data_IF_907345283673
#
_entry.id   IF_907345283673
#
_cell.length_a   1.000
_cell.length_b   1.000
_cell.length_c   1.000
_cell.angle_alpha   90.00
_cell.angle_beta   90.00
_cell.angle_gamma   90.00
#
_symmetry.space_group_name_H-M   'P 1'
#
loop_
_entity.id
_entity.type
_entity.pdbx_description
1 polymer ?
#
# COMPACT_ATOMS: atom_id res chain seq x y z
N UNK A 1 14.32 22.33 8.98
CA UNK A 1 14.50 21.13 9.93
C UNK A 1 15.19 19.95 9.20
N UNK A 2 16.59 19.14 9.74
CA UNK A 2 17.24 18.62 8.77
C UNK A 2 16.51 17.44 8.49
N UNK A 3 16.51 17.38 6.82
CA UNK A 3 15.76 16.03 6.36
C UNK A 3 17.27 14.90 7.01
N UNK A 4 16.35 14.44 7.39
CA UNK A 4 16.87 12.60 8.01
C UNK A 4 17.56 11.94 6.82
N UNK A 5 18.49 11.78 5.84
CA UNK A 5 18.10 10.76 5.06
C UNK A 5 18.22 9.93 5.48
N UNK A 6 17.15 9.41 5.96
CA UNK A 6 16.83 7.92 6.39
C UNK A 6 16.70 6.95 5.04
N UNK A 7 17.64 5.61 5.30
CA UNK A 7 18.01 5.53 4.12
C UNK A 7 16.94 4.28 3.22
N UNK A 8 15.96 4.84 2.28
CA UNK A 8 15.03 4.12 1.86
C UNK A 8 15.55 2.59 1.02
N UNK A 9 16.33 3.08 0.74
CA UNK A 9 17.59 1.76 0.09
C UNK A 9 17.75 0.50 0.90
N UNK A 10 18.19 0.82 2.18
CA UNK A 10 18.64 -0.29 3.11
C UNK A 10 16.95 -1.15 3.40
N UNK A 11 16.16 0.12 3.45
CA UNK A 11 14.27 -0.24 4.02
C UNK A 11 13.94 -1.23 2.62
N UNK A 12 14.57 -0.97 1.30
CA UNK A 12 13.95 -1.87 0.23
C UNK A 12 14.71 -3.08 0.40
N UNK A 13 16.19 -2.71 0.59
CA UNK A 13 16.95 -4.26 0.32
C UNK A 13 16.30 -4.88 1.44
N UNK A 14 16.17 -4.76 2.76
CA UNK A 14 15.77 -5.69 4.17
C UNK A 14 14.51 -5.88 3.97
N UNK A 15 13.41 -5.51 3.31
CA UNK A 15 12.34 -6.19 2.39
C UNK A 15 12.40 -6.98 1.88
N UNK A 16 13.11 -6.66 0.73
CA UNK A 16 13.28 -7.55 -0.85
C UNK A 16 14.05 -9.17 -0.18
N UNK A 17 14.88 -8.87 0.83
CA UNK A 17 15.68 -10.47 1.66
C UNK A 17 14.85 -10.97 2.75
N UNK A 18 13.49 -10.59 3.48
CA UNK A 18 12.22 -10.86 3.93
C UNK A 18 11.49 -10.30 3.79
N UNK A 19 10.68 -10.28 3.03
CA UNK A 19 8.96 -9.29 2.99
C UNK A 19 8.07 -10.29 3.88
N UNK A 20 8.53 -10.90 4.87
CA UNK A 20 7.40 -11.15 6.09
C UNK A 20 8.34 -10.43 7.16
N UNK A 21 8.55 -9.58 7.38
CA UNK A 21 9.20 -8.79 8.66
C UNK A 21 8.57 -7.91 9.12
N UNK A 22 8.19 -8.00 10.40
CA UNK A 22 7.44 -6.83 10.88
C UNK A 22 7.64 -5.42 11.10
N UNK A 23 6.95 -4.59 11.12
CA UNK A 23 7.15 -2.92 10.89
C UNK A 23 8.66 -2.85 12.60
N UNK A 24 8.32 -4.05 13.60
CA UNK A 24 8.91 -3.87 14.89
C UNK A 24 10.08 -4.53 14.36
N UNK A 25 10.49 -5.52 13.85
CA UNK A 25 12.05 -6.35 13.06
C UNK A 25 12.47 -5.41 12.24
N UNK A 26 11.45 -4.83 11.51
CA UNK A 26 12.57 -3.67 10.58
C UNK A 26 12.93 -2.47 11.14
N UNK A 27 12.09 -2.05 12.54
CA UNK A 27 12.90 -0.93 12.87
C UNK A 27 14.33 -1.29 14.18
N UNK A 28 14.11 -2.23 14.51
CA UNK A 28 14.91 -2.92 15.28
C UNK A 28 16.54 -3.02 14.35
N UNK A 29 16.16 -3.59 13.56
CA UNK A 29 17.13 -3.79 11.47
C UNK A 29 18.16 -2.91 11.52
N UNK A 30 17.32 -1.48 11.53
CA UNK A 30 17.69 -0.53 10.96
C UNK A 30 17.70 0.54 11.79
N UNK A 31 17.67 0.74 13.19
CA UNK A 31 17.89 1.13 14.17
C UNK A 31 17.04 2.68 13.98
N UNK A 32 15.81 2.38 13.73
CA UNK A 32 15.36 3.69 13.91
C UNK A 32 13.91 3.52 14.11
N UNK A 33 13.08 4.60 14.52
CA UNK A 33 11.35 4.37 15.57
C UNK A 33 10.46 3.62 14.26
N UNK A 34 9.98 3.04 15.03
CA UNK A 34 8.69 2.25 14.19
C UNK A 34 7.68 3.12 13.59
N UNK A 35 7.54 4.33 13.68
CA UNK A 35 7.00 5.45 13.55
C UNK A 35 7.47 5.77 11.91
N UNK A 36 9.00 5.78 12.29
CA UNK A 36 9.39 6.49 11.05
C UNK A 36 9.58 5.21 9.91
N UNK A 37 9.95 4.06 10.32
CA UNK A 37 9.39 2.92 9.56
C UNK A 37 7.94 2.77 8.79
N UNK A 38 6.99 3.46 9.34
CA UNK A 38 5.62 2.97 8.85
C UNK A 38 5.48 4.14 7.81
N UNK A 39 6.50 5.20 8.31
CA UNK A 39 6.05 6.72 7.41
C UNK A 39 6.81 6.40 6.17
N UNK A 40 8.43 5.70 5.98
CA UNK A 40 8.58 5.58 4.89
C UNK A 40 8.07 4.40 3.99
N UNK A 41 7.65 3.46 5.04
CA UNK A 41 6.87 2.05 4.25
C UNK A 41 5.22 2.73 3.09
N UNK A 42 4.79 4.01 4.02
CA UNK A 42 4.00 4.35 3.52
C UNK A 42 4.29 5.28 1.71
N UNK A 43 5.39 5.91 2.23
CA UNK A 43 5.44 6.75 1.03
C UNK A 43 6.41 6.21 0.17
N UNK A 44 6.92 4.61 0.10
CA UNK A 44 7.97 3.99 -0.98
C UNK A 44 6.05 2.73 -1.49
N UNK A 45 4.92 3.22 -1.24
CA UNK A 45 3.89 2.33 -1.55
C UNK A 45 3.97 1.36 -0.73
N UNK A 46 4.42 0.85 0.12
CA UNK A 46 4.24 -0.54 0.49
C UNK A 46 3.42 -0.77 1.55
N UNK A 47 2.71 -1.95 1.25
CA UNK A 47 1.12 -1.80 2.01
C UNK A 47 1.94 -3.62 1.99
N UNK A 48 0.98 -4.02 3.69
CA UNK A 48 1.09 -5.66 3.81
C UNK A 48 0.15 -5.97 3.57
N UNK A 49 -0.05 -7.40 2.89
CA UNK A 49 -1.32 -8.08 2.31
C UNK A 49 -0.37 -9.63 3.32
N UNK A 50 -1.66 -10.37 3.95
CA UNK A 50 -1.13 -11.36 4.56
C UNK A 50 0.01 -11.55 4.99
N UNK A 51 0.67 -10.81 5.55
CA UNK A 51 1.59 -10.41 6.60
C UNK A 51 2.98 -10.69 5.16
N UNK A 52 3.07 -10.23 4.31
CA UNK A 52 3.79 -10.25 2.98
C UNK A 52 3.72 -8.35 2.53
N UNK A 53 4.87 -7.97 2.83
CA UNK A 53 5.21 -6.62 1.96
C UNK A 53 4.54 -6.71 0.65
N UNK A 54 4.11 -5.81 0.12
CA UNK A 54 3.99 -6.11 -1.59
C UNK A 54 3.68 -3.93 -1.75
N UNK A 55 5.05 -4.08 -2.88
CA UNK A 55 4.91 -2.40 -3.01
C UNK A 55 4.13 -2.02 -3.69
N UNK A 56 3.42 -1.42 -3.53
CA UNK A 56 1.92 -1.13 -4.81
C UNK A 56 2.40 0.11 -5.21
N UNK A 57 3.14 0.07 -6.52
CA UNK A 57 3.39 0.62 -7.20
C UNK A 57 2.89 0.56 -8.89
N UNK A 58 2.36 1.79 -9.71
CA UNK A 58 1.46 1.86 -10.89
C UNK A 58 2.92 2.47 -11.61
N UNK A 59 3.35 1.53 -12.63
CA UNK A 59 3.64 1.84 -13.82
C UNK A 59 3.21 2.95 -14.85
N UNK A 60 3.88 4.13 -15.25
CA UNK A 60 3.47 4.76 -15.96
C UNK A 60 2.18 4.57 -16.71
N UNK A 61 2.37 3.33 -17.51
CA UNK A 61 1.38 2.71 -18.33
C UNK A 61 0.38 2.64 -17.51
N UNK A 62 0.57 2.01 -16.64
CA UNK A 62 -0.99 1.78 -15.85
C UNK A 62 -1.49 3.24 -14.99
N UNK A 63 -0.62 4.23 -14.91
CA UNK A 63 -1.14 5.55 -14.35
C UNK A 63 -1.78 5.55 -15.81
N UNK A 64 -1.49 5.66 -16.97
CA UNK A 64 -2.02 6.33 -18.12
C UNK A 64 -3.39 5.71 -18.08
N UNK A 65 -2.78 4.66 -18.73
CA UNK A 65 -4.26 3.52 -18.51
C UNK A 65 -5.94 3.81 -17.81
N UNK A 66 -5.51 4.21 -16.30
CA UNK A 66 -6.01 4.65 -15.26
C UNK A 66 -6.74 6.02 -16.13
N UNK A 67 -5.43 6.80 -15.96
CA UNK A 67 -6.94 8.42 -16.42
C UNK A 67 -7.44 7.89 -17.94
N UNK A 68 -7.50 7.43 -18.61
CA UNK A 68 -8.00 7.31 -19.90
C UNK A 68 -9.13 6.38 -19.17
N UNK A 69 -9.38 5.14 -18.59
CA UNK A 69 -10.46 4.41 -18.31
C UNK A 69 -11.65 5.70 -17.61
N UNK A 70 -11.07 6.19 -16.54
CA UNK A 70 -11.65 7.14 -15.64
C UNK A 70 -12.54 8.48 -16.34
N UNK A 71 -11.43 9.08 -17.57
CA UNK A 71 -12.19 9.76 -18.35
C UNK A 71 -13.26 9.65 -19.09
N UNK A 72 -13.03 8.09 -19.55
CA UNK A 72 -14.30 7.64 -20.95
C UNK A 72 -15.29 7.27 -19.92
N UNK A 73 -15.34 7.00 -18.60
CA UNK A 73 -16.37 6.25 -17.45
C UNK A 73 -16.82 7.92 -17.23
N UNK A 74 -16.36 8.81 -16.73
CA UNK A 74 -17.16 10.05 -16.93
C UNK A 74 -17.64 10.41 -17.52
N UNK A 75 -17.28 10.75 -18.63
CA UNK A 75 -18.39 10.92 -20.16
C UNK A 75 -19.23 10.02 -20.16
N UNK A 76 -19.13 8.73 -20.24
CA UNK A 76 -20.42 8.01 -20.36
C UNK A 76 -21.55 8.28 -18.99
N UNK A 77 -21.00 8.37 -18.03
CA UNK A 77 -21.85 9.09 -16.78
C UNK A 77 -22.89 10.20 -17.04
N UNK A 78 -21.84 11.09 -17.64
CA UNK A 78 -22.72 12.34 -18.19
C UNK A 78 -23.52 12.01 -19.23
N UNK A 79 -23.61 11.03 -20.55
CA UNK A 79 -24.46 11.25 -21.45
C UNK A 79 -25.73 9.85 -21.10
N UNK A 80 -25.16 9.07 -20.36
CA UNK A 80 -26.21 7.69 -19.97
C UNK A 80 -25.88 7.25 -18.65
N UNK A 81 -26.22 8.02 -17.86
CA UNK A 81 -26.42 7.78 -16.23
C UNK A 81 -26.37 5.85 -15.78
N UNK A 82 -25.07 5.20 -16.05
CA UNK A 82 -25.02 4.18 -15.58
C UNK A 82 -24.81 3.55 -13.82
N UNK A 83 -24.07 4.11 -13.06
CA UNK A 83 -24.23 4.29 -11.92
C UNK A 83 -25.32 3.48 -11.04
N UNK A 84 -26.55 4.29 -11.26
CA UNK A 84 -27.63 3.31 -11.07
C UNK A 84 -27.83 2.22 -10.82
N UNK A 85 -27.69 1.70 -11.67
CA UNK A 85 -27.04 0.15 -12.24
C UNK A 85 -26.15 -0.15 -11.99
N UNK A 86 -25.67 -0.11 -11.53
CA UNK A 86 -24.09 -0.48 -11.38
C UNK A 86 -24.43 -1.76 -10.05
N UNK A 87 -23.88 -3.06 -10.12
CA UNK A 87 -23.56 -3.98 -9.45
C UNK A 87 -22.14 -3.98 -9.09
N UNK A 88 -21.56 -3.84 -8.08
CA UNK A 88 -20.28 -4.76 -7.43
C UNK A 88 -19.72 -5.51 -6.22
N UNK A 89 -18.84 -5.96 -6.82
CA UNK A 89 -18.28 -7.06 -5.37
C UNK A 89 -17.24 -7.30 -5.43
N UNK A 90 -16.58 -7.20 -3.98
CA UNK A 90 -14.42 -7.40 -4.07
C UNK A 90 -14.82 -9.12 -3.03
N UNK A 91 -13.43 -9.49 -2.84
CA UNK A 91 -13.55 -10.87 -2.04
C UNK A 91 -12.28 -9.98 -1.28
N UNK A 92 -12.70 -10.24 0.18
CA UNK A 92 -12.12 -9.75 1.45
C UNK A 92 -11.83 -11.02 2.24
N UNK A 93 -10.65 -11.71 2.03
CA UNK A 93 -10.45 -12.68 3.05
C UNK A 93 -10.76 -12.47 4.54
N UNK A 94 -11.12 -13.35 5.20
CA UNK A 94 -11.02 -13.30 6.79
C UNK A 94 -10.73 -14.31 7.72
N UNK A 95 -9.48 -14.01 8.40
CA UNK A 95 -8.96 -14.87 9.08
C UNK A 95 -10.10 -15.51 10.67
N UNK A 96 -9.40 -16.62 10.37
CA UNK A 96 -10.21 -17.61 11.18
C UNK A 96 -10.16 -17.13 12.80
N UNK A 97 -8.57 -16.37 13.54
CA UNK A 97 -8.64 -15.80 14.24
C UNK A 97 -8.17 -14.55 14.26
N UNK A 98 -8.90 -13.77 13.91
CA UNK A 98 -8.79 -12.18 14.18
C UNK A 98 -8.51 -11.53 15.30
N UNK A 99 -6.85 -11.63 16.00
CA UNK A 99 -6.58 -11.62 17.40
C UNK A 99 -6.58 -9.72 17.23
N UNK A 100 -7.27 -9.50 17.52
CA UNK A 100 -7.18 -7.95 18.02
C UNK A 100 -6.28 -7.55 18.81
N UNK A 101 -4.96 -6.97 18.78
CA UNK A 101 -3.85 -6.60 19.23
C UNK A 101 -4.70 -5.12 19.66
N UNK A 102 -4.97 -5.22 21.04
CA UNK A 102 -5.14 -4.07 21.65
C UNK A 102 -4.01 -3.11 22.33
N UNK A 103 -3.92 -1.87 21.35
CA UNK A 103 -3.53 -0.55 21.77
C UNK A 103 -3.28 -0.16 22.81
N UNK A 104 -1.17 -0.79 23.41
CA UNK A 104 -1.28 -0.20 24.72
C UNK A 104 -0.90 1.41 24.41
#
# INVERSE_FOLDING_TARGET
GRPIEIDDDKLKALIDSNRRLTTREIAENLNISKSSVENHLKRLGYISKLDIWVRHELKEIHLTERIDICDSLLKREENDPFLKRMITGDEKSIVYNNVKRKRS
#
